data_IF_160467793173
#
_entry.id   IF_160467793173
#
_cell.length_a   1.000
_cell.length_b   1.000
_cell.length_c   1.000
_cell.angle_alpha   90.00
_cell.angle_beta   90.00
_cell.angle_gamma   90.00
#
_symmetry.space_group_name_H-M   'P 1'
#
loop_
_entity.id
_entity.type
_entity.pdbx_description
1 polymer ?
#
# COMPACT_ATOMS: atom_id res chain seq x y z
N UNK A 1 -12.16 2.38 -14.18
CA UNK A 1 -13.71 2.14 -13.64
C UNK A 1 -13.59 3.17 -12.71
N UNK A 2 -15.15 2.81 -12.36
CA UNK A 2 -15.85 4.10 -12.07
C UNK A 2 -17.42 3.11 -11.21
N UNK A 3 -17.41 1.83 -11.09
CA UNK A 3 -18.31 0.91 -10.37
C UNK A 3 -17.49 -0.05 -10.00
N UNK A 4 -18.41 -0.54 -8.84
CA UNK A 4 -17.22 -1.72 -8.25
C UNK A 4 -17.89 -1.88 -6.30
N UNK A 5 -18.81 -2.78 -6.66
CA UNK A 5 -19.95 -3.67 -5.56
C UNK A 5 -18.82 -3.96 -3.97
N UNK A 6 -18.04 -3.79 -4.11
CA UNK A 6 -17.00 -5.00 -3.15
C UNK A 6 -15.38 -4.32 -3.31
N UNK A 7 -14.68 -3.85 -2.85
CA UNK A 7 -13.25 -3.78 -2.89
C UNK A 7 -12.86 -2.99 -1.83
N UNK A 8 -11.37 -3.14 -1.11
CA UNK A 8 -10.51 -3.02 -0.21
C UNK A 8 -9.64 -1.74 -0.71
N UNK A 9 -9.07 -0.79 0.39
CA UNK A 9 -8.03 -0.21 -0.41
C UNK A 9 -7.04 -0.41 0.43
N UNK A 10 -5.83 -0.18 -0.75
CA UNK A 10 -4.37 -0.57 0.30
C UNK A 10 -3.26 0.87 -0.35
N UNK A 11 -2.67 1.11 0.49
CA UNK A 11 -1.67 2.03 0.35
C UNK A 11 -0.22 1.83 -0.02
N UNK A 12 0.43 2.14 -0.96
CA UNK A 12 1.66 1.81 -1.45
C UNK A 12 2.82 3.08 -1.35
N UNK A 13 3.73 3.03 -0.41
CA UNK A 13 4.51 3.91 -0.79
C UNK A 13 5.28 4.00 0.63
N UNK A 14 5.75 5.11 1.26
CA UNK A 14 6.44 5.05 2.64
C UNK A 14 6.10 4.64 3.93
N UNK A 15 5.12 4.56 3.26
CA UNK A 15 4.63 3.43 4.70
C UNK A 15 2.98 2.64 3.40
N UNK A 16 3.01 1.08 3.65
CA UNK A 16 2.44 0.21 2.70
C UNK A 16 1.25 -0.66 3.95
N UNK A 17 0.24 -0.55 3.36
CA UNK A 17 -0.68 -1.75 4.33
C UNK A 17 -2.06 -0.92 3.69
N UNK A 18 -3.05 -1.86 4.14
CA UNK A 18 -4.42 -1.58 4.18
C UNK A 18 -5.32 -0.79 4.76
N UNK A 19 -6.07 -0.06 4.45
CA UNK A 19 -6.82 1.20 4.64
C UNK A 19 -7.90 0.28 5.28
N UNK A 20 -7.91 0.76 6.87
CA UNK A 20 -9.25 0.29 7.63
C UNK A 20 -10.09 1.75 8.50
N UNK A 21 -10.58 1.67 8.72
CA UNK A 21 -11.95 2.67 9.33
C UNK A 21 -12.22 2.41 10.73
N UNK A 22 -12.09 4.17 11.37
CA UNK A 22 -12.90 4.08 12.86
C UNK A 22 -14.50 4.10 13.06
N UNK A 23 -14.56 3.99 13.89
CA UNK A 23 -16.03 4.08 13.87
C UNK A 23 -16.79 5.60 13.71
N UNK A 24 -15.80 6.63 14.18
CA UNK A 24 -16.00 7.80 13.53
C UNK A 24 -16.28 8.11 12.13
N UNK A 25 -15.36 7.34 11.09
CA UNK A 25 -15.75 7.70 9.79
C UNK A 25 -14.25 7.69 9.29
N UNK A 26 -13.70 8.14 10.18
CA UNK A 26 -11.96 8.64 9.84
C UNK A 26 -11.04 7.27 8.82
N UNK A 27 -10.86 7.15 7.69
CA UNK A 27 -10.13 6.33 7.20
C UNK A 27 -7.79 6.39 7.38
N UNK A 28 -7.75 5.37 7.38
CA UNK A 28 -5.96 5.03 8.24
C UNK A 28 -5.81 3.81 7.96
N UNK A 29 -4.35 3.69 7.75
CA UNK A 29 -3.48 2.41 7.09
C UNK A 29 -3.30 2.20 8.53
N UNK A 30 -3.32 0.91 8.84
CA UNK A 30 -3.00 -0.22 9.76
C UNK A 30 -3.97 -0.35 10.62
N UNK A 31 -5.54 -0.14 10.44
CA UNK A 31 -6.79 -0.76 10.84
C UNK A 31 -7.19 -2.08 10.05
N UNK A 32 -8.05 -2.86 10.99
CA UNK A 32 -8.98 -3.69 10.02
C UNK A 32 -9.37 -2.89 8.96
N UNK A 33 -9.06 -3.97 7.52
CA UNK A 33 -9.92 -3.43 6.10
C UNK A 33 -10.84 -3.15 6.34
N UNK A 34 -11.15 -1.87 5.60
CA UNK A 34 -12.72 -1.96 6.01
C UNK A 34 -13.21 -2.18 3.99
N UNK A 35 -14.18 -2.74 4.19
CA UNK A 35 -15.30 -3.02 2.38
C UNK A 35 -15.71 -1.76 2.51
N UNK A 36 -15.22 -1.21 0.97
CA UNK A 36 -16.04 -0.24 0.19
C UNK A 36 -17.16 -0.28 -1.05
N UNK A 37 -17.58 0.37 -1.55
CA UNK A 37 -18.63 0.54 -2.59
C UNK A 37 -18.16 1.65 -3.55
N UNK A 38 -17.73 1.55 -4.47
CA UNK A 38 -17.69 2.35 -5.97
C UNK A 38 -18.74 2.52 -6.76
N UNK A 39 -19.39 4.03 -6.50
CA UNK A 39 -20.88 3.94 -7.87
C UNK A 39 -20.38 4.82 -8.57
N UNK A 40 -20.40 5.06 -9.98
CA UNK A 40 -20.42 7.02 -10.46
C UNK A 40 -19.04 7.61 -10.08
N UNK A 41 -18.11 7.20 -9.69
CA UNK A 41 -16.95 7.89 -9.14
C UNK A 41 -17.24 8.21 -7.41
N UNK A 42 -17.90 7.79 -7.30
CA UNK A 42 -18.66 8.26 -5.64
C UNK A 42 -17.64 6.73 -4.90
N UNK A 43 -17.28 6.99 -3.73
CA UNK A 43 -17.38 5.62 -2.60
C UNK A 43 -17.78 5.67 -1.16
N UNK A 44 -18.61 4.98 -1.30
CA UNK A 44 -19.54 4.51 0.38
C UNK A 44 -18.65 2.92 1.29
N UNK A 45 -18.77 3.49 2.34
CA UNK A 45 -18.67 2.31 3.18
C UNK A 45 -19.69 1.12 3.21
N UNK A 46 -20.04 0.55 3.96
CA UNK A 46 -20.63 -0.72 4.11
C UNK A 46 -21.78 -0.40 4.47
N UNK A 47 -21.98 0.99 4.92
CA UNK A 47 -22.49 1.38 6.26
C UNK A 47 -23.62 2.77 5.37
N UNK A 48 -22.82 2.86 4.40
CA UNK A 48 -23.48 4.03 3.21
C UNK A 48 -23.09 5.29 3.53
N UNK A 49 -21.76 5.29 4.64
CA UNK A 49 -21.37 6.84 4.69
C UNK A 49 -20.50 7.23 3.60
N UNK A 50 -20.36 8.73 3.51
CA UNK A 50 -20.28 8.46 1.92
C UNK A 50 -18.88 8.86 2.26
N UNK A 51 -17.50 8.83 1.68
CA UNK A 51 -16.08 8.83 1.36
C UNK A 51 -15.96 10.29 0.83
N UNK A 52 -15.03 11.30 1.49
CA UNK A 52 -14.89 12.60 1.36
C UNK A 52 -13.47 12.97 1.66
N UNK A 53 -12.95 13.81 1.12
CA UNK A 53 -11.78 14.78 1.73
C UNK A 53 -12.43 15.79 2.95
N UNK A 54 -12.17 15.91 4.09
CA UNK A 54 -12.56 16.87 4.89
C UNK A 54 -11.79 17.96 4.95
N UNK A 55 -12.55 19.06 4.49
CA UNK A 55 -12.21 20.20 5.15
C UNK A 55 -11.66 20.98 6.41
N UNK A 56 -10.81 22.13 6.39
CA UNK A 56 -10.06 22.18 5.42
C UNK A 56 -8.80 21.28 5.50
N UNK A 57 -8.76 20.26 6.39
CA UNK A 57 -7.08 19.15 6.34
C UNK A 57 -7.16 18.29 5.16
N UNK A 58 -8.53 18.09 4.30
CA UNK A 58 -8.51 17.27 3.68
C UNK A 58 -7.74 16.03 3.86
N UNK A 59 -8.51 15.49 4.92
CA UNK A 59 -8.15 14.44 5.48
C UNK A 59 -9.29 13.30 5.17
N UNK A 60 -8.74 11.96 4.62
CA UNK A 60 -9.77 10.83 3.95
C UNK A 60 -10.78 10.95 4.79
N UNK A 61 -12.47 10.67 5.08
CA UNK A 61 -12.94 10.41 6.10
C UNK A 61 -14.66 9.55 5.37
N UNK A 62 -15.15 8.40 5.85
CA UNK A 62 -16.24 8.41 5.42
C UNK A 62 -17.03 8.44 6.93
N UNK A 63 -17.72 9.54 7.09
CA UNK A 63 -18.66 10.03 7.97
C UNK A 63 -19.74 10.23 8.12
N UNK A 64 -20.36 9.84 8.83
CA UNK A 64 -22.22 9.68 9.15
C UNK A 64 -23.01 10.75 8.83
N UNK A 65 -23.93 10.22 7.72
CA UNK A 65 -24.42 11.45 7.05
C UNK A 65 -23.90 12.30 5.74
N UNK A 66 -22.63 12.11 5.55
CA UNK A 66 -21.12 12.44 5.13
C UNK A 66 -21.73 12.21 3.24
N UNK A 67 -22.25 13.43 2.26
CA UNK A 67 -22.26 12.58 1.24
C UNK A 67 -20.95 12.75 0.47
N UNK A 68 -20.56 11.59 -0.54
CA UNK A 68 -19.11 11.26 -0.75
C UNK A 68 -18.93 12.21 -2.01
N UNK A 69 -18.05 12.34 -1.78
CA UNK A 69 -16.93 13.18 -3.08
C UNK A 69 -17.04 12.62 -4.48
N UNK A 70 -17.36 12.91 -5.28
CA UNK A 70 -17.16 13.06 -6.63
C UNK A 70 -15.52 12.76 -7.39
N UNK A 71 -15.36 11.84 -8.10
CA UNK A 71 -14.09 11.97 -9.04
C UNK A 71 -13.37 10.88 -8.93
N UNK A 72 -13.78 9.45 -7.91
CA UNK A 72 -13.03 8.51 -7.66
C UNK A 72 -12.51 8.28 -9.12
N UNK A 73 -11.88 7.12 -9.69
CA UNK A 73 -11.47 6.36 -11.22
C UNK A 73 -10.34 5.27 -10.46
N UNK A 74 -10.63 4.10 -10.92
CA UNK A 74 -9.29 3.19 -10.83
C UNK A 74 -9.07 2.81 -12.30
N UNK A 75 -7.52 2.61 -12.38
CA UNK A 75 -6.69 2.41 -13.92
C UNK A 75 -7.07 0.65 -14.10
N UNK A 76 -6.49 0.04 -14.93
CA UNK A 76 -6.35 -1.26 -15.10
C UNK A 76 -5.21 -2.14 -14.26
N UNK A 77 -4.45 -1.77 -13.74
CA UNK A 77 -3.28 -1.70 -12.68
C UNK A 77 -3.82 -1.52 -10.80
N UNK A 78 -5.09 -1.31 -10.56
CA UNK A 78 -5.84 -1.19 -9.63
C UNK A 78 -5.30 0.21 -9.28
N UNK A 79 -4.78 1.06 -9.15
CA UNK A 79 -4.38 2.27 -9.40
C UNK A 79 -5.54 2.99 -9.17
N UNK A 80 -5.80 3.79 -7.71
CA UNK A 80 -6.63 4.96 -7.69
C UNK A 80 -6.40 6.04 -7.68
N UNK A 81 -7.54 7.09 -8.64
CA UNK A 81 -7.01 8.46 -9.27
C UNK A 81 -8.79 9.44 -8.48
N UNK A 82 -8.27 10.24 -7.88
CA UNK A 82 -9.40 11.46 -7.79
C UNK A 82 -8.91 12.57 -8.08
N UNK A 83 -9.86 13.04 -9.08
CA UNK A 83 -9.82 14.35 -9.71
C UNK A 83 -8.02 14.29 -10.13
N UNK A 84 -8.30 13.37 -11.09
CA UNK A 84 -6.57 13.25 -11.42
C UNK A 84 -5.26 13.35 -10.49
N UNK A 85 -5.41 13.53 -9.40
CA UNK A 85 -4.69 13.29 -8.39
C UNK A 85 -3.97 11.62 -7.71
N UNK A 86 -2.78 11.49 -8.27
CA UNK A 86 -2.20 10.18 -7.41
C UNK A 86 -1.72 9.80 -6.36
N UNK A 87 -1.19 11.20 -6.20
CA UNK A 87 -0.07 11.31 -5.01
C UNK A 87 -0.77 11.67 -4.07
N UNK A 88 -0.74 10.79 -2.79
CA UNK A 88 -1.55 11.53 -1.25
C UNK A 88 -0.46 11.04 -0.56
N UNK A 89 -0.66 11.29 0.78
CA UNK A 89 0.29 11.55 2.06
C UNK A 89 -0.06 10.64 3.24
N UNK A 90 0.44 9.73 3.58
CA UNK A 90 0.19 9.16 5.07
C UNK A 90 0.89 9.88 6.33
N UNK A 91 0.64 10.61 6.94
CA UNK A 91 1.38 10.61 8.33
C UNK A 91 0.94 9.89 9.57
N UNK A 92 2.23 9.99 10.06
CA UNK A 92 1.54 9.14 11.52
C UNK A 92 0.54 9.70 12.40
N UNK A 93 -0.20 8.77 13.21
CA UNK A 93 -1.16 8.75 14.41
C UNK A 93 -1.12 7.95 15.17
N UNK A 94 -1.92 8.11 16.20
CA UNK A 94 -2.00 7.08 17.36
C UNK A 94 -2.00 5.87 17.04
N UNK A 95 -1.84 4.90 18.16
CA UNK A 95 -1.67 3.28 18.24
C UNK A 95 -0.76 2.63 16.56
N UNK A 96 0.04 3.39 16.22
CA UNK A 96 1.01 2.72 14.69
C UNK A 96 0.23 2.58 13.73
N UNK A 97 -1.05 3.44 13.43
CA UNK A 97 -1.85 3.95 12.59
C UNK A 97 -1.31 5.44 11.97
N UNK A 98 -2.03 5.48 10.58
CA UNK A 98 -1.75 6.63 9.63
C UNK A 98 -3.03 7.44 9.09
N UNK A 99 -3.06 8.71 9.29
CA UNK A 99 -3.86 9.10 8.96
C UNK A 99 -3.44 9.51 6.99
N UNK A 100 -4.79 9.50 6.13
CA UNK A 100 -4.76 9.78 4.86
C UNK A 100 -5.06 11.08 4.37
N UNK A 101 -3.94 11.91 3.41
CA UNK A 101 -4.53 13.22 3.21
C UNK A 101 -4.25 13.66 1.87
N UNK A 102 -4.92 14.46 1.46
CA UNK A 102 -4.57 15.17 0.36
C UNK A 102 -3.53 15.86 -0.51
N UNK A 103 -2.65 16.31 0.84
CA UNK A 103 -1.40 17.28 0.88
C UNK A 103 -0.88 16.99 1.73
N UNK A 104 0.83 17.62 1.74
CA UNK A 104 2.06 16.93 2.50
C UNK A 104 1.68 17.74 3.37
N UNK A 105 0.80 18.87 4.21
CA UNK A 105 1.33 19.77 5.16
C UNK A 105 -0.05 19.77 6.15
N UNK A 106 -0.29 18.42 6.48
CA UNK A 106 -1.65 18.28 7.36
C UNK A 106 -1.55 17.12 8.62
N UNK A 107 0.36 16.90 8.93
CA UNK A 107 0.79 16.20 10.17
C UNK A 107 1.87 16.29 10.12
N UNK A 108 1.87 15.20 11.21
CA UNK A 108 3.94 15.27 11.26
C UNK A 108 4.64 13.43 10.78
N UNK A 109 5.69 13.36 10.55
CA UNK A 109 6.50 12.62 10.12
C UNK A 109 5.39 11.69 9.10
N UNK A 110 5.02 12.38 7.92
CA UNK A 110 4.24 12.53 6.50
C UNK A 110 5.03 11.92 5.77
N UNK A 111 4.86 11.08 4.43
CA UNK A 111 5.13 10.55 3.17
C UNK A 111 4.13 10.08 2.19
N UNK A 112 4.54 9.92 0.67
CA UNK A 112 4.51 9.68 0.19
C UNK A 112 3.39 8.36 -0.40
N UNK A 113 2.46 8.42 -1.06
CA UNK A 113 1.45 7.01 -1.27
C UNK A 113 0.75 7.42 -2.28
N UNK A 114 0.37 5.75 -2.61
CA UNK A 114 -0.48 5.53 -4.01
C UNK A 114 -1.47 4.46 -3.29
N UNK A 115 -2.33 5.27 -3.56
CA UNK A 115 -3.78 4.03 -2.88
C UNK A 115 -4.10 3.12 -4.46
N UNK A 116 -4.40 1.98 -3.78
CA UNK A 116 -4.59 0.91 -4.82
C UNK A 116 -6.01 0.12 -4.04
N UNK A 117 -6.80 -0.47 -5.56
CA UNK A 117 -8.15 -1.06 -5.03
C UNK A 117 -7.71 -2.66 -5.25
N UNK A 118 -8.08 -3.57 -4.51
CA UNK A 118 -8.36 -4.99 -4.52
C UNK A 118 -9.67 -5.19 -4.44
N UNK A 119 -10.05 -5.90 -5.51
CA UNK A 119 -11.85 -6.46 -5.13
C UNK A 119 -11.79 -6.00 -7.08
N UNK A 120 -13.29 -6.32 -7.07
CA UNK A 120 -14.22 -6.21 -8.42
C UNK A 120 -13.60 -7.32 -9.48
N UNK A 121 -13.83 -8.02 -9.49
CA UNK A 121 -13.47 -9.03 -10.53
C UNK A 121 -11.92 -8.46 -11.31
N UNK A 122 -11.24 -7.91 -10.54
CA UNK A 122 -9.85 -7.84 -10.97
C UNK A 122 -8.81 -8.27 -9.88
N UNK A 123 -8.36 -9.26 -9.45
CA UNK A 123 -7.09 -9.27 -8.81
C UNK A 123 -6.13 -8.04 -8.96
N UNK A 124 -5.35 -7.92 -7.90
CA UNK A 124 -4.69 -7.26 -7.52
C UNK A 124 -3.07 -8.37 -8.62
N UNK A 125 -3.06 -6.82 -10.12
CA UNK A 125 -1.95 -7.43 -10.64
C UNK A 125 -0.44 -7.29 -9.49
N UNK A 126 -0.26 -8.41 -9.00
CA UNK A 126 0.61 -9.12 -8.13
C UNK A 126 0.17 -9.08 -6.92
N UNK A 127 -0.69 -10.13 -6.23
CA UNK A 127 -0.20 -10.93 -5.12
C UNK A 127 -0.25 -10.65 -4.13
N UNK A 128 -1.70 -10.65 -3.55
CA UNK A 128 -1.50 -10.69 -1.74
C UNK A 128 -1.85 -12.34 -2.02
N UNK A 129 -0.87 -13.64 -1.70
CA UNK A 129 -1.77 -14.85 -1.57
C UNK A 129 -1.54 -14.47 -0.17
N UNK A 130 -2.73 -15.72 0.89
CA UNK A 130 -2.64 -15.17 2.33
C UNK A 130 -1.33 -16.47 2.61
N UNK A 131 -0.72 -16.16 3.75
CA UNK A 131 -0.01 -16.60 4.38
C UNK A 131 -0.10 -18.27 4.83
N UNK A 132 -0.25 -19.43 4.12
CA UNK A 132 -0.05 -20.71 4.45
C UNK A 132 -0.68 -21.55 5.09
N UNK A 133 -1.28 -22.94 4.18
CA UNK A 133 -2.01 -23.50 4.57
C UNK A 133 -2.64 -24.37 3.57
N UNK A 134 -2.50 -25.39 2.90
CA UNK A 134 -1.42 -26.33 3.28
C UNK A 134 -2.35 -27.68 2.41
N UNK A 135 -2.21 -28.48 1.75
CA UNK A 135 -2.36 -29.62 0.64
C UNK A 135 -3.58 -29.22 -0.20
N UNK A 136 -3.15 -29.57 -1.56
CA UNK A 136 -3.47 -30.60 -2.35
C UNK A 136 -2.45 -30.88 -3.55
N UNK A 137 -1.36 -31.88 -3.35
CA UNK A 137 -0.72 -32.68 -4.95
C UNK A 137 -1.80 -32.92 -5.62
N UNK A 138 -1.89 -33.02 -6.86
CA UNK A 138 -2.54 -33.09 -8.45
C UNK A 138 -1.90 -34.37 -8.65
N UNK A 139 -2.78 -35.66 -9.09
CA UNK A 139 -2.31 -36.47 -9.10
C UNK A 139 -1.91 -36.74 -10.43
N UNK A 140 -0.77 -37.92 -10.61
CA UNK A 140 0.19 -38.03 -11.93
C UNK A 140 -0.78 -38.79 -12.92
N UNK A 141 -0.17 -38.61 -14.05
CA UNK A 141 -0.38 -39.78 -15.11
C UNK A 141 0.25 -39.20 -16.58
N UNK A 142 0.83 -39.69 -17.07
CA UNK A 142 1.55 -40.90 -17.78
C UNK A 142 2.03 -41.63 -19.10
N UNK A 143 2.85 -41.54 -19.12
CA UNK A 143 3.28 -42.16 -20.29
C UNK A 143 3.80 -41.55 -21.69
N UNK A 144 5.25 -41.44 -22.39
CA UNK A 144 5.71 -42.23 -22.57
C UNK A 144 7.36 -42.02 -23.60
N UNK A 145 8.08 -42.73 -23.35
CA UNK A 145 9.55 -43.27 -24.15
C UNK A 145 9.48 -41.93 -25.51
N UNK A 146 10.95 -41.58 -26.06
CA UNK A 146 12.06 -42.70 -26.32
C UNK A 146 13.21 -42.19 -26.07
N UNK A 147 14.22 -43.26 -25.33
CA UNK A 147 15.81 -42.52 -25.27
C UNK A 147 16.67 -43.80 -25.79
N UNK A 148 17.83 -43.59 -26.19
CA UNK A 148 19.22 -42.98 -26.63
C UNK A 148 20.09 -44.01 -27.77
N UNK A 149 21.31 -43.41 -27.38
CA UNK A 149 22.30 -43.50 -26.82
C UNK A 149 23.71 -42.47 -27.26
N UNK A 150 23.94 -41.84 -26.44
CA UNK A 150 25.63 -41.55 -26.21
C UNK A 150 25.91 -40.27 -26.09
N UNK A 151 26.99 -40.03 -25.09
CA UNK A 151 27.68 -40.81 -24.30
C UNK A 151 29.30 -39.76 -24.07
N UNK A 152 29.46 -39.90 -22.52
CA UNK A 152 31.19 -39.16 -22.52
C UNK A 152 30.90 -38.11 -21.71
N UNK A 153 31.72 -37.40 -20.71
CA UNK A 153 32.33 -37.72 -19.67
C UNK A 153 33.36 -36.67 -18.96
N UNK A 154 33.68 -37.11 -18.09
CA UNK A 154 34.99 -36.48 -17.03
C UNK A 154 34.39 -35.01 -16.46
N UNK A 155 34.32 -34.31 -15.01
CA UNK A 155 35.32 -35.13 -14.33
C UNK A 155 35.83 -33.80 -13.34
N UNK A 156 35.61 -33.28 -12.13
CA UNK A 156 36.20 -32.72 -11.06
C UNK A 156 36.03 -31.12 -11.14
N UNK A 157 35.88 -30.44 -9.42
CA UNK A 157 36.56 -31.09 -8.30
C UNK A 157 36.22 -29.69 -7.49
N UNK A 158 36.26 -29.71 -6.83
CA UNK A 158 36.87 -28.75 -5.05
C UNK A 158 36.75 -27.19 -5.39
N UNK A 159 36.05 -26.94 -4.09
CA UNK A 159 36.90 -25.54 -3.09
C UNK A 159 35.65 -24.71 -3.42
N UNK A 160 35.45 -23.62 -2.16
CA UNK A 160 36.08 -23.39 -1.14
C UNK A 160 36.24 -21.97 -0.79
N UNK A 161 36.19 -21.56 0.60
CA UNK A 161 36.95 -20.31 0.57
C UNK A 161 35.94 -18.59 0.26
N UNK A 162 35.01 -18.11 0.64
CA UNK A 162 35.16 -17.73 1.78
C UNK A 162 36.37 -16.47 2.14
N UNK A 163 35.85 -15.29 1.90
CA UNK A 163 36.23 -13.73 2.01
C UNK A 163 34.97 -13.13 2.73
N UNK A 164 35.41 -11.75 3.64
CA UNK A 164 34.98 -11.20 4.90
C UNK A 164 33.52 -10.02 4.54
N UNK A 165 33.56 -9.64 4.79
CA UNK A 165 32.70 -8.10 4.96
C UNK A 165 33.95 -7.13 5.07
N UNK A 166 33.25 -5.64 4.03
CA UNK A 166 34.13 -4.52 4.57
C UNK A 166 33.60 -4.10 6.04
N UNK A 167 34.05 -3.67 7.09
CA UNK A 167 33.84 -2.62 7.89
C UNK A 167 34.67 -1.42 7.78
N UNK A 168 33.86 -0.14 8.10
CA UNK A 168 34.66 1.25 8.83
C UNK A 168 33.81 2.27 8.02
N UNK A 169 33.41 3.22 8.61
CA UNK A 169 33.69 4.38 8.23
C UNK A 169 32.13 5.17 9.26
N UNK A 170 33.08 5.35 10.34
CA UNK A 170 32.41 6.85 11.44
C UNK A 170 33.08 8.41 10.80
N UNK A 171 31.86 8.95 10.69
CA UNK A 171 32.31 10.23 10.63
C UNK A 171 31.24 10.93 11.23
N UNK A 172 31.29 11.89 12.15
CA UNK A 172 30.15 12.54 12.77
C UNK A 172 31.13 14.24 12.25
N UNK A 173 30.14 14.96 11.93
CA UNK A 173 30.45 16.57 11.97
C UNK A 173 29.44 17.05 13.15
N UNK A 174 30.08 17.82 14.38
CA UNK A 174 29.16 18.90 14.95
C UNK A 174 29.54 20.17 14.53
N UNK A 175 28.55 20.98 14.60
CA UNK A 175 28.69 22.85 14.82
C UNK A 175 28.06 22.98 14.05
N UNK A 176 26.85 24.20 14.33
CA UNK A 176 26.39 24.70 15.70
C UNK A 176 25.28 25.63 15.63
N UNK A 177 25.34 25.66 16.98
CA UNK A 177 23.65 26.23 16.68
C UNK A 177 23.52 28.19 16.73
N UNK A 178 23.35 28.92 16.89
CA UNK A 178 23.24 30.46 16.69
C UNK A 178 20.89 30.47 16.80
N UNK A 179 20.41 30.79 17.73
CA UNK A 179 19.17 31.56 17.55
C UNK A 179 19.19 33.15 17.17
N UNK A 180 18.88 33.66 16.59
CA UNK A 180 17.64 34.91 16.16
C UNK A 180 16.75 35.59 16.55
N UNK A 181 16.59 36.69 17.65
CA UNK A 181 15.67 37.44 18.03
C UNK A 181 14.44 37.66 17.53
N UNK A 182 13.45 37.51 18.60
CA UNK A 182 11.85 38.59 17.91
C UNK A 182 11.98 39.32 18.91
N UNK A 183 10.77 40.51 18.58
CA UNK A 183 10.90 41.56 17.55
C UNK A 183 11.07 43.03 18.23
N UNK A 184 11.40 44.06 17.30
CA UNK A 184 11.31 45.42 17.18
C UNK A 184 10.04 46.16 16.93
N UNK A 185 9.52 46.85 18.24
CA UNK A 185 8.36 48.06 17.89
C UNK A 185 7.09 47.78 17.85
#
# INVERSE_FOLDING_TARGET
MTECNSFRMRAKGSVSGWVGQLESGQLRIGLEPVILRMEKGEIVDTRRRGMWWTPPTETLQCDPGQKPDKGWSVGCDGKMTFQEQTRYFQCEAENQTYNLYKKNDQGVNCGEITLYMSGCGRGEGMGDKPPGGGGDKPPGGGGGGDKPPGGGGGGGGHGGGGMAPPANGTATPQNGTKPMPPPGR
#
